data_IF_345204314993
#
_entry.id   IF_345204314993
#
_cell.length_a   1.000
_cell.length_b   1.000
_cell.length_c   1.000
_cell.angle_alpha   90.00
_cell.angle_beta   90.00
_cell.angle_gamma   90.00
#
_symmetry.space_group_name_H-M   'P 1'
#
loop_
_entity.id
_entity.type
_entity.pdbx_description
1 polymer ?
#
# COMPACT_ATOMS: atom_id res chain seq x y z
N UNK A 1 5.61 38.41 0.32
CA UNK A 1 6.77 36.99 0.32
C UNK A 1 5.57 35.73 -0.26
N UNK A 2 5.72 35.30 -1.58
CA UNK A 2 4.13 34.12 -1.41
C UNK A 2 5.35 32.99 -1.14
N UNK A 3 4.70 32.05 -0.24
CA UNK A 3 5.30 31.04 0.41
C UNK A 3 4.56 29.81 -0.26
N UNK A 4 5.03 28.69 -1.19
CA UNK A 4 4.08 27.79 -1.30
C UNK A 4 3.79 26.87 0.01
N UNK A 5 2.63 25.73 -0.48
CA UNK A 5 2.55 25.18 0.78
C UNK A 5 3.38 23.82 -0.02
N UNK A 6 3.57 23.60 -0.49
CA UNK A 6 4.79 22.47 -1.71
C UNK A 6 5.41 22.80 -2.86
N UNK A 7 6.53 22.63 -2.80
CA UNK A 7 7.65 22.89 -3.59
C UNK A 7 8.32 21.80 -4.40
N UNK A 8 7.69 20.66 -4.82
CA UNK A 8 8.09 19.74 -6.05
C UNK A 8 9.55 19.89 -6.66
N UNK A 9 9.15 21.02 -7.44
CA UNK A 9 10.08 21.69 -8.33
C UNK A 9 11.29 22.23 -7.35
N UNK A 10 11.75 22.52 -6.18
CA UNK A 10 12.94 22.95 -5.78
C UNK A 10 13.60 21.24 -5.51
N UNK A 11 12.79 20.48 -4.85
CA UNK A 11 13.36 19.32 -4.50
C UNK A 11 13.85 19.02 -6.09
N UNK A 12 13.26 18.84 -6.96
CA UNK A 12 13.10 17.63 -8.31
C UNK A 12 14.83 18.54 -9.05
N UNK A 13 14.52 19.72 -9.21
CA UNK A 13 15.52 20.57 -9.55
C UNK A 13 17.31 20.10 -8.99
N UNK A 14 17.46 19.67 -7.63
CA UNK A 14 18.01 19.80 -7.25
C UNK A 14 18.76 17.93 -7.77
N UNK A 15 18.12 17.38 -7.93
CA UNK A 15 18.90 15.94 -8.75
C UNK A 15 18.42 15.95 -10.28
N UNK A 16 18.14 16.91 -11.36
CA UNK A 16 17.61 17.10 -12.22
C UNK A 16 18.83 16.32 -13.04
N UNK A 17 19.36 15.93 -13.18
CA UNK A 17 21.05 15.25 -14.06
C UNK A 17 20.49 13.74 -13.69
N UNK A 18 20.32 13.85 -12.65
CA UNK A 18 20.36 11.90 -12.30
C UNK A 18 18.90 11.60 -12.89
N UNK A 19 18.03 12.39 -12.56
CA UNK A 19 16.88 11.99 -13.15
C UNK A 19 16.68 12.09 -14.12
N UNK A 20 17.54 12.43 -15.54
CA UNK A 20 17.30 12.86 -16.84
C UNK A 20 17.97 11.46 -17.16
N UNK A 21 19.39 11.22 -16.70
CA UNK A 21 19.77 10.07 -16.75
C UNK A 21 19.07 8.55 -16.59
N UNK A 22 18.54 8.30 -15.54
CA UNK A 22 17.50 7.58 -14.72
C UNK A 22 16.76 6.92 -16.00
N UNK A 23 16.20 8.33 -16.97
CA UNK A 23 14.94 8.53 -17.55
C UNK A 23 15.63 8.08 -18.88
N UNK A 24 16.39 8.31 -19.29
CA UNK A 24 17.43 7.84 -20.70
C UNK A 24 17.86 6.54 -20.62
N UNK A 25 18.07 5.92 -19.58
CA UNK A 25 18.49 4.56 -19.49
C UNK A 25 17.44 3.80 -19.69
N UNK A 26 16.21 4.04 -19.26
CA UNK A 26 14.88 2.98 -19.39
C UNK A 26 14.42 3.62 -21.01
N UNK A 27 14.81 4.38 -21.69
CA UNK A 27 14.72 5.05 -23.15
C UNK A 27 15.47 3.92 -24.08
N UNK A 28 16.55 4.07 -23.59
CA UNK A 28 17.50 3.10 -24.56
C UNK A 28 17.95 1.83 -24.47
N UNK A 29 16.76 1.05 -23.19
CA UNK A 29 16.58 -0.31 -22.94
C UNK A 29 14.86 -0.87 -23.66
N UNK A 30 14.38 0.92 -24.05
CA UNK A 30 12.76 0.41 -24.58
C UNK A 30 12.19 -0.82 -23.53
N UNK A 31 12.26 -1.06 -22.39
CA UNK A 31 11.44 -1.88 -21.23
C UNK A 31 11.10 -0.62 -20.63
N UNK A 32 9.97 -0.53 -20.81
CA UNK A 32 8.71 0.59 -20.26
C UNK A 32 7.45 -0.61 -19.36
N UNK A 33 7.44 -1.27 -19.72
CA UNK A 33 6.73 -2.18 -18.42
C UNK A 33 7.33 -3.03 -17.87
N UNK A 34 7.46 -3.56 -15.86
CA UNK A 34 8.56 -4.41 -15.78
C UNK A 34 9.49 -4.40 -16.28
N UNK A 35 10.28 -3.62 -15.95
CA UNK A 35 11.88 -3.50 -16.88
C UNK A 35 12.49 -3.90 -15.46
N UNK A 36 14.22 -3.64 -15.26
CA UNK A 36 15.15 -3.98 -14.29
C UNK A 36 14.95 -2.71 -13.25
N UNK A 37 14.31 -1.56 -13.36
CA UNK A 37 14.18 -1.02 -12.54
C UNK A 37 13.53 -0.65 -11.71
N UNK A 38 12.25 -1.29 -12.13
CA UNK A 38 10.97 -1.89 -11.28
C UNK A 38 11.81 -2.96 -10.47
N UNK A 39 12.26 -4.07 -10.79
CA UNK A 39 12.58 -5.23 -9.83
C UNK A 39 13.79 -4.70 -8.61
N UNK A 40 14.64 -3.38 -9.50
CA UNK A 40 15.93 -2.77 -8.17
C UNK A 40 15.05 -2.38 -7.47
N UNK A 41 14.51 -1.41 -7.66
CA UNK A 41 13.25 -0.48 -6.84
C UNK A 41 12.39 -1.67 -5.73
N UNK A 42 12.16 -2.63 -6.19
CA UNK A 42 11.16 -3.54 -5.25
C UNK A 42 12.17 -3.94 -4.62
N UNK A 43 13.00 -4.76 -4.53
CA UNK A 43 14.42 -5.10 -3.81
C UNK A 43 14.70 -3.85 -2.63
N UNK A 44 14.95 -2.94 -3.34
CA UNK A 44 15.65 -1.53 -2.60
C UNK A 44 14.43 -1.48 -1.31
N UNK A 45 13.77 -1.16 -1.83
CA UNK A 45 12.37 -0.79 -0.70
C UNK A 45 11.90 -1.70 -0.06
N UNK A 46 12.11 -3.00 -0.55
CA UNK A 46 11.95 -4.50 0.37
C UNK A 46 13.05 -4.63 1.66
N UNK A 47 14.13 -4.21 1.40
CA UNK A 47 15.48 -4.23 1.98
C UNK A 47 14.92 -2.97 2.94
N UNK A 48 15.05 -1.78 2.49
CA UNK A 48 15.09 -0.44 3.12
C UNK A 48 13.86 -0.73 4.25
N UNK A 49 12.40 -1.28 4.01
CA UNK A 49 11.77 -1.49 4.95
C UNK A 49 11.56 -2.65 5.71
N UNK A 50 12.60 -3.82 5.87
CA UNK A 50 12.70 -5.04 6.34
C UNK A 50 11.48 -5.97 5.65
N UNK A 51 11.17 -5.84 4.75
CA UNK A 51 9.92 -6.52 4.64
C UNK A 51 10.94 -8.11 3.67
N UNK A 52 9.95 -8.84 3.27
CA UNK A 52 10.57 -10.14 2.53
C UNK A 52 10.61 -9.88 1.00
N UNK A 53 8.75 -9.28 1.11
CA UNK A 53 8.18 -9.00 -0.39
C UNK A 53 8.09 -7.37 -0.80
N UNK A 54 8.48 -6.35 -1.59
CA UNK A 54 7.52 -5.63 -1.96
C UNK A 54 7.31 -5.84 -4.00
N UNK A 55 6.15 -5.42 -4.05
CA UNK A 55 5.72 -5.14 -5.51
C UNK A 55 4.90 -3.74 -6.03
N UNK A 56 5.57 -3.26 -6.68
CA UNK A 56 5.43 -2.13 -7.21
C UNK A 56 4.08 -2.47 -7.78
N UNK A 57 3.05 -1.21 -7.96
CA UNK A 57 2.23 -0.98 -8.23
C UNK A 57 1.78 0.60 -9.05
N UNK A 58 0.94 1.03 -9.57
CA UNK A 58 0.47 2.12 -10.37
C UNK A 58 0.48 3.25 -9.81
N UNK A 59 -0.26 3.07 -8.33
CA UNK A 59 -0.38 4.37 -7.34
C UNK A 59 -0.33 3.62 -5.91
N UNK A 60 -0.47 4.35 -5.02
CA UNK A 60 -1.09 3.95 -3.55
C UNK A 60 -2.45 2.98 -3.68
N UNK A 61 -3.45 3.80 -4.12
CA UNK A 61 -4.18 3.54 -4.22
C UNK A 61 -4.54 1.71 -4.60
N UNK A 62 -3.94 1.64 -6.41
CA UNK A 62 -3.78 0.07 -6.80
C UNK A 62 -3.32 -0.62 -5.33
N UNK A 63 -2.17 -0.25 -4.47
CA UNK A 63 -1.71 -1.14 -3.48
C UNK A 63 -2.61 -1.59 -2.85
N UNK A 64 -3.85 -0.79 -2.27
CA UNK A 64 -4.61 -1.02 -1.24
C UNK A 64 -5.65 -1.56 -1.64
N UNK A 65 -5.92 -1.20 -3.18
CA UNK A 65 -6.95 -2.15 -3.40
C UNK A 65 -6.19 -3.83 -4.12
N UNK A 66 -5.46 -4.02 -4.54
CA UNK A 66 -4.65 -5.41 -4.23
C UNK A 66 -4.11 -6.36 -3.35
N UNK A 67 -4.44 -5.37 -2.24
CA UNK A 67 -4.07 -5.85 -0.72
C UNK A 67 -5.27 -6.18 -0.14
N UNK A 68 -6.62 -5.54 -0.32
CA UNK A 68 -7.70 -6.38 -0.27
C UNK A 68 -8.23 -7.32 -1.41
N UNK A 69 -7.87 -7.44 -2.44
CA UNK A 69 -8.01 -8.56 -3.35
C UNK A 69 -7.02 -9.74 -2.79
N UNK A 70 -6.14 -9.46 -2.80
CA UNK A 70 -5.29 -10.43 -2.65
C UNK A 70 -6.30 -11.25 -1.06
N UNK A 71 -6.42 -10.61 -0.49
CA UNK A 71 -7.08 -10.63 1.45
C UNK A 71 -8.19 -11.38 0.74
N UNK A 72 -9.13 -11.56 -0.36
CA UNK A 72 -10.33 -12.38 -0.63
C UNK A 72 -11.25 -10.98 0.14
N UNK A 73 -11.24 -10.33 0.41
CA UNK A 73 -12.20 -9.14 0.70
C UNK A 73 -13.26 -8.74 -0.49
N UNK A 74 -14.24 -8.93 -0.24
CA UNK A 74 -15.36 -8.66 -1.26
C UNK A 74 -16.62 -8.41 -0.47
N UNK A 75 -17.71 -8.44 -1.67
CA UNK A 75 -19.34 -8.01 -0.86
C UNK A 75 -19.45 -8.72 -0.11
N UNK A 76 -20.30 -8.31 1.16
CA UNK A 76 -20.61 -8.73 2.82
C UNK A 76 -19.73 -8.50 3.30
N UNK A 77 -18.50 -8.56 2.87
CA UNK A 77 -16.87 -7.82 4.28
C UNK A 77 -17.59 -7.03 4.63
N UNK A 78 -16.71 -6.65 5.56
CA UNK A 78 -16.56 -5.29 6.49
C UNK A 78 -15.27 -5.44 6.73
N UNK A 79 -14.92 -3.95 6.36
CA UNK A 79 -13.53 -3.15 7.03
C UNK A 79 -13.23 -2.03 7.59
N UNK A 80 -12.88 -2.13 8.87
CA UNK A 80 -12.80 -1.02 9.95
C UNK A 80 -11.76 -0.43 9.22
N UNK A 81 -11.71 1.13 9.22
CA UNK A 81 -11.06 2.12 8.37
C UNK A 81 -11.36 3.49 9.57
N UNK A 82 -10.13 4.51 9.63
CA UNK A 82 -10.18 5.96 10.85
C UNK A 82 -11.09 6.39 9.67
N UNK A 83 -12.06 7.17 9.98
CA UNK A 83 -13.24 8.35 9.61
C UNK A 83 -11.94 9.30 9.35
N UNK A 84 -11.11 9.83 9.56
CA UNK A 84 -10.10 11.26 9.13
C UNK A 84 -8.79 10.17 8.69
N UNK A 85 -9.28 10.10 7.09
CA UNK A 85 -7.66 9.79 6.35
C UNK A 85 -7.85 10.35 4.66
N UNK A 86 -7.08 9.98 4.27
CA UNK A 86 -7.85 10.24 2.63
C UNK A 86 -8.49 9.36 1.83
N UNK A 87 -9.33 9.98 0.89
CA UNK A 87 -10.38 8.97 0.59
C UNK A 87 -10.20 7.39 -0.22
N UNK A 88 -8.42 7.16 -0.68
CA UNK A 88 -8.47 6.05 -1.18
C UNK A 88 -8.69 5.33 0.01
N UNK A 89 -8.29 5.26 1.57
CA UNK A 89 -8.65 4.05 2.26
C UNK A 89 -9.94 3.65 2.39
N UNK A 90 -10.99 4.75 2.23
CA UNK A 90 -12.19 3.43 2.36
C UNK A 90 -12.85 3.60 0.76
N UNK A 91 -12.24 4.15 0.09
CA UNK A 91 -12.89 4.31 -1.47
C UNK A 91 -12.18 2.66 -1.78
N UNK A 92 -11.19 2.17 -1.72
CA UNK A 92 -10.48 1.17 -2.47
C UNK A 92 -11.66 -0.03 -1.86
N UNK A 93 -12.01 -0.32 0.01
CA UNK A 93 -12.87 -0.88 0.22
C UNK A 93 -14.39 -1.10 -0.63
N UNK A 94 -14.55 -0.06 -0.48
CA UNK A 94 -15.70 0.29 -1.40
C UNK A 94 -16.02 -0.46 -2.97
N UNK A 95 -14.86 -0.53 -3.91
CA UNK A 95 -14.01 -0.36 -4.71
C UNK A 95 -14.09 -2.44 -4.79
N UNK A 96 -13.84 -2.73 -3.67
CA UNK A 96 -14.13 -4.09 -4.08
C UNK A 96 -15.75 -4.76 -3.41
N UNK A 97 -16.67 -3.84 -3.14
CA UNK A 97 -17.32 -4.27 -2.65
C UNK A 97 -18.39 -4.70 -1.49
N UNK A 98 -16.89 -4.93 -0.59
CA UNK A 98 -17.09 -4.19 0.98
C UNK A 98 -17.53 -3.38 1.34
N UNK A 99 -17.89 -3.20 2.55
CA UNK A 99 -18.43 -2.21 2.99
C UNK A 99 -17.43 -1.63 4.14
N UNK A 100 -16.97 -0.25 3.84
CA UNK A 100 -16.05 0.46 4.81
C UNK A 100 -16.67 0.90 6.50
N UNK A 101 -16.40 0.17 7.22
CA UNK A 101 -16.92 0.64 8.25
C UNK A 101 -15.76 1.88 9.27
N UNK A 102 -16.37 3.09 9.54
CA UNK A 102 -15.80 4.12 9.83
C UNK A 102 -15.46 3.97 11.67
N UNK A 103 -14.68 3.82 11.83
CA UNK A 103 -14.13 4.26 13.81
C UNK A 103 -13.40 5.67 13.64
N UNK A 104 -13.83 6.45 14.58
CA UNK A 104 -13.38 7.57 15.52
C UNK A 104 -11.55 7.69 15.50
N UNK A 105 -11.49 8.77 15.38
CA UNK A 105 -9.94 9.69 15.57
C UNK A 105 -9.56 10.00 16.70
N UNK A 106 -8.56 9.53 17.25
CA UNK A 106 -7.66 10.04 18.12
C UNK A 106 -7.45 11.87 18.29
N UNK A 107 -8.53 12.81 19.29
CA UNK A 107 -8.37 13.70 19.33
C UNK A 107 -6.55 14.56 18.63
N UNK A 108 -5.83 13.68 19.66
CA UNK A 108 -4.16 14.35 19.54
C UNK A 108 -3.63 13.67 18.37
N UNK A 109 -3.76 12.89 18.12
CA UNK A 109 -2.58 12.32 17.03
C UNK A 109 -3.06 12.09 15.95
N UNK A 110 -4.90 11.80 15.85
CA UNK A 110 -5.78 11.38 14.24
C UNK A 110 -5.28 10.17 13.94
N UNK A 111 -4.63 9.31 14.60
CA UNK A 111 -4.97 8.07 14.29
C UNK A 111 -5.64 6.94 15.12
N UNK A 112 -6.21 6.22 14.36
CA UNK A 112 -7.23 5.70 14.74
C UNK A 112 -7.43 5.02 15.93
N UNK A 113 -8.56 5.16 16.78
CA UNK A 113 -9.03 4.95 18.15
C UNK A 113 -9.74 3.67 17.97
N UNK A 114 -9.26 2.41 18.31
CA UNK A 114 -9.15 1.23 18.93
C UNK A 114 -10.40 0.98 19.80
N UNK A 115 -10.33 2.26 20.99
CA UNK A 115 -12.15 1.94 21.57
C UNK A 115 -13.22 2.32 20.97
N UNK A 116 -13.24 3.19 20.25
CA UNK A 116 -14.17 3.15 18.90
C UNK A 116 -14.12 2.31 17.83
N UNK A 117 -13.03 1.79 17.27
CA UNK A 117 -13.30 -0.01 16.70
C UNK A 117 -13.85 -0.67 17.36
N UNK A 118 -13.45 -0.89 18.42
CA UNK A 118 -14.08 -2.14 19.27
C UNK A 118 -15.45 -1.93 19.04
N UNK A 119 -16.04 -0.74 18.91
CA UNK A 119 -17.75 -0.75 18.76
C UNK A 119 -18.49 -0.78 17.56
N UNK A 120 -17.27 -1.33 16.65
CA UNK A 120 -17.48 -1.37 14.68
C UNK A 120 -17.10 -3.05 14.55
N UNK A 121 -16.57 -3.82 15.53
CA UNK A 121 -16.73 -5.63 15.17
C UNK A 121 -18.04 -5.58 15.18
N UNK A 122 -18.50 -6.62 13.97
CA UNK A 122 -19.48 -7.29 13.81
C UNK A 122 -19.05 -8.78 13.41
N UNK A 123 -19.86 -9.45 12.97
CA UNK A 123 -19.96 -11.07 12.25
C UNK A 123 -19.05 -10.66 10.88
N UNK A 124 -19.48 -9.96 10.47
CA UNK A 124 -18.72 -9.36 8.88
C UNK A 124 -17.25 -8.25 9.08
N UNK A 125 -17.08 -8.30 9.59
CA UNK A 125 -15.76 -7.71 9.93
C UNK A 125 -14.47 -8.62 9.75
N UNK A 126 -13.74 -8.36 8.57
CA UNK A 126 -12.88 -9.30 8.14
C UNK A 126 -11.52 -8.91 7.98
N UNK A 127 -11.04 -8.01 8.19
CA UNK A 127 -9.89 -6.69 7.88
C UNK A 127 -10.02 -5.07 8.95
N UNK A 128 -8.74 -4.83 9.41
CA UNK A 128 -9.03 -3.33 9.94
C UNK A 128 -7.87 -2.63 8.80
N UNK A 129 -8.07 -1.27 8.59
CA UNK A 129 -6.70 -0.48 7.67
C UNK A 129 -6.39 0.54 8.45
N UNK A 130 -5.29 0.44 9.61
CA UNK A 130 -4.94 1.46 9.87
C UNK A 130 -3.92 2.29 9.25
N UNK A 131 -3.86 4.05 9.73
CA UNK A 131 -3.75 4.51 8.67
C UNK A 131 -2.17 5.27 9.83
N UNK A 132 -0.67 5.41 9.13
CA UNK A 132 0.08 6.49 9.92
C UNK A 132 -0.07 7.37 8.68
N UNK A 133 -1.21 8.27 9.81
CA UNK A 133 -1.40 9.34 8.97
C UNK A 133 -0.37 10.77 9.21
N UNK A 134 0.59 11.58 7.92
CA UNK A 134 1.36 12.54 8.20
C UNK A 134 2.84 11.69 8.83
N UNK A 135 2.93 10.53 8.92
CA UNK A 135 4.09 10.04 9.36
C UNK A 135 4.05 9.19 10.61
N UNK A 136 3.10 9.83 11.30
CA UNK A 136 2.76 8.92 12.66
C UNK A 136 2.06 7.72 12.99
N UNK A 137 3.22 6.74 12.99
CA UNK A 137 2.62 5.44 13.05
C UNK A 137 1.33 5.29 13.92
N UNK A 138 0.81 4.55 13.93
CA UNK A 138 -0.52 3.73 14.95
C UNK A 138 0.20 3.70 15.91
N UNK A 139 -0.06 2.88 17.31
CA UNK A 139 -0.07 2.11 18.07
C UNK A 139 0.13 0.43 17.33
N UNK A 140 0.71 -0.37 16.99
CA UNK A 140 0.46 -1.55 16.26
C UNK A 140 0.76 -2.32 16.91
N UNK A 141 1.24 -2.63 18.69
CA UNK A 141 0.77 -3.32 19.62
C UNK A 141 -0.28 -3.81 19.80
N UNK A 142 -1.38 -2.79 20.22
CA UNK A 142 -2.91 -2.24 20.42
C UNK A 142 -3.38 -3.14 18.76
N UNK A 143 -2.82 -2.54 17.50
CA UNK A 143 -3.58 -2.84 16.57
C UNK A 143 -3.56 -4.09 16.05
N UNK A 144 -2.30 -4.84 16.21
CA UNK A 144 -2.38 -6.27 16.11
C UNK A 144 -2.79 -7.33 17.46
N UNK A 145 -2.74 -6.96 18.82
CA UNK A 145 -3.62 -7.31 19.77
C UNK A 145 -5.13 -6.94 19.17
N UNK A 146 -5.91 -6.37 18.86
CA UNK A 146 -6.93 -6.40 18.61
C UNK A 146 -7.78 -7.00 17.80
N UNK A 147 -6.30 -7.15 16.09
CA UNK A 147 -6.47 -7.60 15.20
C UNK A 147 -6.71 -9.29 15.40
N UNK A 148 -5.90 -9.71 16.21
CA UNK A 148 -6.01 -10.87 16.96
C UNK A 148 -7.38 -11.53 17.68
N UNK A 149 -7.25 -10.08 18.47
CA UNK A 149 -8.36 -10.75 19.31
C UNK A 149 -9.99 -10.87 18.71
N UNK A 150 -9.73 -10.15 17.00
CA UNK A 150 -10.82 -10.27 16.32
C UNK A 150 -10.78 -11.49 15.23
N UNK A 151 -9.68 -12.03 14.71
CA UNK A 151 -9.65 -12.77 13.71
C UNK A 151 -9.44 -12.09 12.69
N UNK A 152 -8.98 -10.74 12.85
CA UNK A 152 -9.02 -9.94 11.69
C UNK A 152 -7.29 -9.92 10.98
N UNK A 153 -7.30 -9.25 9.70
CA UNK A 153 -6.10 -9.07 8.55
C UNK A 153 -5.98 -7.49 8.72
N UNK A 154 -4.81 -7.51 8.60
CA UNK A 154 -4.19 -6.06 9.16
C UNK A 154 -3.86 -5.50 7.88
N UNK A 155 -4.10 -4.43 6.93
CA UNK A 155 -3.98 -3.40 6.17
C UNK A 155 -3.12 -2.28 6.52
N UNK A 156 -1.93 -1.68 6.63
CA UNK A 156 -1.36 -0.56 7.14
C UNK A 156 -1.01 0.46 5.76
N UNK A 157 -2.46 1.29 5.78
CA UNK A 157 -2.13 2.58 5.16
C UNK A 157 -0.59 3.22 5.35
N UNK A 158 0.29 3.08 4.69
CA UNK A 158 1.83 3.77 4.99
C UNK A 158 1.47 4.84 3.83
N UNK A 159 0.68 5.44 3.09
CA UNK A 159 0.92 6.07 1.71
C UNK A 159 1.60 7.66 2.40
N UNK A 160 2.08 7.95 3.30
CA UNK A 160 2.66 9.11 4.04
C UNK A 160 3.37 8.84 5.05
N UNK A 161 3.77 7.89 5.46
CA UNK A 161 4.87 7.11 6.37
C UNK A 161 5.88 6.57 5.88
N UNK A 162 6.48 6.23 4.83
CA UNK A 162 8.09 6.32 4.09
C UNK A 162 8.84 6.42 4.95
N UNK A 163 9.59 5.38 5.81
CA UNK A 163 10.62 5.49 6.88
C UNK A 163 10.02 5.95 8.22
N UNK A 164 9.34 6.05 8.70
CA UNK A 164 8.61 5.97 9.76
C UNK A 164 8.70 4.86 10.65
N UNK A 165 9.07 4.63 11.92
CA UNK A 165 8.83 3.40 12.49
C UNK A 165 8.14 3.48 13.95
N UNK A 166 7.98 2.36 14.48
CA UNK A 166 7.15 1.83 15.89
C UNK A 166 7.91 0.93 16.49
N UNK A 167 8.54 1.27 17.47
CA UNK A 167 9.59 0.21 18.37
C UNK A 167 10.78 -0.85 17.21
N UNK A 168 11.25 0.11 16.60
CA UNK A 168 12.73 0.07 15.53
C UNK A 168 11.83 -0.84 14.65
N UNK A 169 10.43 -1.02 14.54
CA UNK A 169 10.10 -1.64 13.01
C UNK A 169 9.74 -0.56 11.84
N UNK A 170 9.96 -0.71 10.91
CA UNK A 170 9.08 0.32 9.74
C UNK A 170 7.77 0.32 9.31
N UNK A 171 6.91 1.05 9.67
CA UNK A 171 5.76 1.22 9.19
C UNK A 171 5.53 0.60 7.79
N UNK A 172 4.31 -0.51 7.97
CA UNK A 172 4.37 -1.20 6.60
C UNK A 172 4.67 -2.58 6.46
N UNK A 173 5.67 -2.88 7.44
CA UNK A 173 6.65 -4.21 7.52
C UNK A 173 5.83 -5.02 8.48
N UNK A 174 4.76 -4.63 9.49
CA UNK A 174 4.24 -4.76 10.46
C UNK A 174 2.92 -5.59 10.67
N UNK A 175 2.83 -6.37 9.69
CA UNK A 175 1.16 -6.88 8.75
C UNK A 175 1.15 -7.17 8.02
N UNK A 176 -0.12 -7.69 7.48
CA UNK A 176 -0.41 -8.75 6.61
C UNK A 176 0.36 -7.78 5.36
N UNK A 177 -0.18 -6.86 4.94
CA UNK A 177 0.12 -6.22 3.91
C UNK A 177 0.65 -4.16 4.55
N UNK A 178 1.55 -4.34 4.07
CA UNK A 178 1.88 -2.64 3.57
C UNK A 178 1.94 -1.58 2.69
N UNK A 179 0.59 -0.71 2.84
CA UNK A 179 0.84 0.05 1.12
C UNK A 179 1.14 1.31 1.15
N UNK A 180 2.29 1.63 0.08
CA UNK A 180 2.73 3.24 -0.14
C UNK A 180 2.41 3.69 -1.72
N UNK A 181 2.88 5.19 -1.15
CA UNK A 181 2.43 5.77 -2.38
C UNK A 181 3.43 6.93 -2.84
N UNK A 182 3.72 6.65 -4.19
CA UNK A 182 4.88 7.85 -4.21
C UNK A 182 4.31 8.57 -5.26
N UNK A 183 3.15 9.25 -5.24
CA UNK A 183 2.47 10.47 -5.57
C UNK A 183 3.46 11.40 -5.43
N UNK A 184 4.06 12.36 -6.34
CA UNK A 184 4.76 13.50 -6.24
C UNK A 184 4.81 14.39 -5.14
N UNK A 185 3.78 14.22 -4.01
CA UNK A 185 3.85 14.97 -3.09
C UNK A 185 4.35 14.19 -1.54
N UNK A 186 4.53 13.10 -2.20
CA UNK A 186 4.83 11.90 -1.09
C UNK A 186 6.58 12.03 -0.83
N UNK A 187 6.86 11.66 0.61
CA UNK A 187 8.01 11.25 1.23
C UNK A 187 9.18 10.99 0.10
N UNK A 188 8.51 9.91 -0.61
CA UNK A 188 9.50 9.60 -2.17
C UNK A 188 8.65 9.69 -2.68
N UNK A 189 8.69 10.92 -3.42
CA UNK A 189 7.43 11.67 -4.38
C UNK A 189 8.50 10.76 -5.97
N UNK A 190 7.43 10.09 -6.94
CA UNK A 190 7.71 10.25 -8.16
C UNK A 190 7.21 11.41 -9.65
N UNK A 191 7.64 11.16 -10.33
CA UNK A 191 7.34 12.09 -11.27
C UNK A 191 6.17 11.09 -11.92
N UNK A 192 5.67 10.83 -11.23
CA UNK A 192 3.99 10.72 -11.52
C UNK A 192 3.24 10.13 -10.37
N UNK A 193 2.34 8.91 -10.90
CA UNK A 193 1.75 7.99 -9.79
C UNK A 193 2.66 6.99 -9.69
N UNK A 194 2.57 6.25 -8.17
CA UNK A 194 3.09 4.98 -8.31
C UNK A 194 3.32 4.76 -6.81
N UNK A 195 3.12 3.47 -6.71
CA UNK A 195 2.65 2.50 -5.60
C UNK A 195 3.40 1.23 -5.07
N UNK A 196 3.57 0.64 -3.83
CA UNK A 196 4.01 -0.43 -3.70
C UNK A 196 3.52 -0.98 -2.71
N UNK A 197 3.39 -2.35 -2.33
CA UNK A 197 2.96 -2.97 -1.47
C UNK A 197 3.82 -3.70 -1.16
N UNK A 198 4.29 -4.24 0.21
CA UNK A 198 4.78 -5.08 1.19
C UNK A 198 3.99 -6.15 1.99
N UNK A 199 5.16 -7.33 1.99
CA UNK A 199 4.45 -8.26 2.83
C UNK A 199 5.34 -9.30 3.28
N UNK A 200 5.55 -9.95 4.50
CA UNK A 200 6.53 -11.01 5.10
C UNK A 200 5.95 -12.61 4.27
N UNK A 201 4.96 -12.40 3.93
CA UNK A 201 3.97 -13.64 3.40
C UNK A 201 4.09 -14.14 1.85
N UNK A 202 4.72 -15.42 1.29
CA UNK A 202 4.81 -15.62 0.57
C UNK A 202 3.57 -16.20 -0.18
N UNK A 203 2.80 -16.43 0.00
CA UNK A 203 1.55 -16.47 -0.48
C UNK A 203 0.72 -15.37 -0.92
N UNK A 204 0.85 -15.10 -0.12
CA UNK A 204 -0.06 -13.46 -0.23
C UNK A 204 0.95 -12.46 -1.22
N UNK A 205 2.18 -12.41 -1.37
CA UNK A 205 3.51 -12.01 -2.48
C UNK A 205 2.68 -12.69 -3.67
N UNK A 206 2.52 -13.70 -4.01
CA UNK A 206 2.75 -14.64 -5.10
C UNK A 206 0.52 -14.04 -5.73
N UNK A 207 -0.08 -13.99 -4.19
CA UNK A 207 -1.66 -13.38 -5.13
C UNK A 207 -1.57 -12.10 -5.84
N UNK A 208 -0.80 -11.14 -4.78
CA UNK A 208 -0.22 -10.21 -5.55
C UNK A 208 0.07 -9.84 -6.39
N UNK A 209 1.22 -10.25 -6.96
CA UNK A 209 2.18 -10.38 -8.59
C UNK A 209 1.22 -10.87 -9.65
N UNK A 210 -0.10 -11.92 -8.98
CA UNK A 210 -1.16 -12.04 -10.14
C UNK A 210 -1.90 -11.58 -10.26
N UNK A 211 -2.19 -10.56 -9.04
CA UNK A 211 -3.41 -10.04 -9.64
C UNK A 211 -3.04 -8.17 -10.08
N UNK A 212 -1.60 -8.15 -9.84
CA UNK A 212 -1.08 -7.15 -10.74
C UNK A 212 -0.71 -7.36 -12.48
N UNK A 213 -0.85 -8.56 -12.73
CA UNK A 213 -0.43 -9.42 -13.54
C UNK A 213 -1.48 -9.79 -14.64
N UNK A 214 -2.79 -9.17 -13.99
CA UNK A 214 -4.17 -9.63 -14.97
C UNK A 214 -4.35 -11.03 -14.65
N UNK A 215 -3.82 -11.27 -13.54
CA UNK A 215 -3.69 -13.23 -13.47
C UNK A 215 -3.13 -13.78 -14.14
N UNK A 216 -2.06 -13.23 -14.92
CA UNK A 216 -1.04 -14.21 -15.23
C UNK A 216 0.56 -15.00 -14.59
N UNK A 217 0.87 -16.26 -14.47
CA UNK A 217 1.95 -16.49 -14.17
C UNK A 217 3.26 -15.60 -15.11
N UNK A 218 4.02 -15.67 -14.12
CA UNK A 218 5.59 -15.14 -14.94
C UNK A 218 6.21 -15.97 -15.72
N UNK A 219 5.93 -17.28 -15.57
CA UNK A 219 6.77 -18.47 -16.60
C UNK A 219 5.78 -18.43 -18.43
N UNK A 220 5.04 -18.32 -18.53
CA UNK A 220 4.56 -18.59 -19.87
C UNK A 220 3.80 -17.29 -20.86
N UNK A 221 4.36 -16.08 -21.37
CA UNK A 221 3.77 -15.56 -21.96
C UNK A 221 3.77 -16.96 -23.89
N UNK A 222 3.59 -17.99 -23.95
CA UNK A 222 3.47 -18.60 -24.74
C UNK A 222 2.23 -19.57 -24.90
N UNK A 223 1.61 -19.79 -23.94
CA UNK A 223 0.59 -20.37 -24.11
C UNK A 223 -0.80 -19.74 -23.32
N UNK A 224 -1.76 -18.57 -24.13
CA UNK A 224 -2.98 -18.70 -23.22
C UNK A 224 -3.35 -19.95 -23.96
N UNK A 225 -4.06 -20.70 -22.99
CA UNK A 225 -5.07 -21.67 -23.41
C UNK A 225 -6.42 -21.38 -22.43
N UNK A 226 -7.30 -20.62 -23.40
CA UNK A 226 -8.29 -20.06 -23.19
C UNK A 226 -9.09 -21.62 -22.41
N UNK A 227 -9.84 -21.22 -21.46
CA UNK A 227 -10.44 -22.71 -21.15
C UNK A 227 -11.81 -23.06 -22.11
N UNK A 228 -11.43 -23.99 -23.20
CA UNK A 228 -12.75 -24.53 -24.30
C UNK A 228 -13.54 -25.43 -23.12
N UNK A 229 -14.66 -24.23 -22.83
CA UNK A 229 -15.72 -25.44 -22.46
C UNK A 229 -16.05 -25.68 -23.00
N UNK A 230 -15.84 -27.35 -22.94
CA UNK A 230 -17.26 -28.44 -24.19
C UNK A 230 -18.20 -27.97 -23.46
#
# INVERSE_FOLDING_TARGET
>A
MHVPLLDVNAQNHSIADELRAAFDGVLETGRFIMGAEVELFEAEIAEFVGAKHAIGVSSGTDAILLALMALGIGPGDEVICPSFTFFATAGCIARTGATPVFCDCHPDTFNMDFASAEKCVSENTKAIMPVHLFGQSVDMDICNAFAKKHNLKVIEDTAQSLGAKFNDQFCGAMSHFGTYSFFPSKNLGGLGDGGLLVTQDDELAGLAIKLRNHGMHPVSCTHLTLPTKA
#
